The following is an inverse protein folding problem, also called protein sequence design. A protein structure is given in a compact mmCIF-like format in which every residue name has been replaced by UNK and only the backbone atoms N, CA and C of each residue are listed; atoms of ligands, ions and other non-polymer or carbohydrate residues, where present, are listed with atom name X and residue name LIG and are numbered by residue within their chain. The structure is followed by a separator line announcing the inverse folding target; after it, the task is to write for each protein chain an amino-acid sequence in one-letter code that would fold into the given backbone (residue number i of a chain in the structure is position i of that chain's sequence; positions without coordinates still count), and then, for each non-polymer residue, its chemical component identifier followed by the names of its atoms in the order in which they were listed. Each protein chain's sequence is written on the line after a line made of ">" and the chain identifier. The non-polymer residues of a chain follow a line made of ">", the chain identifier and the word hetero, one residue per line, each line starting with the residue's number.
data_IF_433799615635
#
_entry.id   IF_433799615635
#
_cell.length_a   1.000
_cell.length_b   1.000
_cell.length_c   1.000
_cell.angle_alpha   90.00
_cell.angle_beta   90.00
_cell.angle_gamma   90.00
#
_symmetry.space_group_name_H-M   'P 1'
#
loop_
_entity.id
_entity.type
_entity.pdbx_description
1 polymer ?
#
# COMPACT_ATOMS: atom_id res chain seq x y z
N UNK A 1 48.92 37.04 56.69
CA UNK A 1 47.91 36.29 57.15
C UNK A 1 46.52 36.82 56.30
N UNK A 2 45.75 36.24 55.24
CA UNK A 2 45.11 34.96 54.89
C UNK A 2 45.22 34.78 53.67
N UNK A 3 45.75 34.09 52.25
CA UNK A 3 45.15 33.70 51.02
C UNK A 3 43.58 33.19 51.10
N UNK A 4 42.83 34.23 50.10
CA UNK A 4 41.50 32.74 49.80
C UNK A 4 41.46 33.18 48.19
N UNK A 5 41.78 32.13 47.69
CA UNK A 5 41.57 31.69 46.45
C UNK A 5 39.72 30.91 46.55
N UNK A 6 39.25 31.48 45.81
CA UNK A 6 37.90 31.02 45.54
C UNK A 6 37.88 30.26 44.04
N UNK A 7 38.50 28.70 44.18
CA UNK A 7 38.29 28.49 43.06
C UNK A 7 36.50 27.90 42.52
N UNK A 8 36.13 28.74 41.60
CA UNK A 8 34.61 28.40 41.15
C UNK A 8 35.01 27.46 40.16
N UNK A 9 34.74 26.27 41.05
CA UNK A 9 34.67 24.42 39.85
C UNK A 9 33.43 24.91 38.84
N UNK A 10 33.74 25.18 37.47
CA UNK A 10 32.34 24.91 36.65
C UNK A 10 32.45 23.39 36.62
N UNK A 11 31.34 22.72 37.00
CA UNK A 11 30.91 21.14 36.61
C UNK A 11 30.16 21.54 35.27
N UNK A 12 30.96 21.21 34.27
CA UNK A 12 30.12 21.10 32.70
C UNK A 12 29.74 19.98 32.37
N UNK A 13 28.77 19.15 33.70
CA UNK A 13 27.81 18.36 32.94
C UNK A 13 27.43 18.16 31.31
N UNK A 14 28.78 17.26 30.49
CA UNK A 14 29.00 16.95 29.20
C UNK A 14 27.30 15.74 28.87
N UNK A 15 26.13 16.01 28.92
CA UNK A 15 25.59 14.79 28.52
C UNK A 15 25.90 14.59 26.82
N UNK A 16 26.67 13.64 27.05
CA UNK A 16 26.92 13.01 26.15
C UNK A 16 25.68 11.54 25.48
N UNK A 17 25.34 13.05 24.26
CA UNK A 17 23.97 12.08 23.51
C UNK A 17 24.77 10.84 23.09
N UNK A 18 24.64 9.89 23.30
CA UNK A 18 24.86 8.77 22.67
C UNK A 18 23.65 8.64 21.54
N UNK A 19 24.75 9.10 20.16
CA UNK A 19 24.03 8.23 19.02
C UNK A 19 23.55 6.77 18.76
N UNK A 20 22.58 6.91 18.73
CA UNK A 20 21.99 5.38 18.86
C UNK A 20 22.55 3.92 17.54
N UNK A 21 23.13 3.28 18.03
CA UNK A 21 23.30 2.09 17.42
C UNK A 21 22.01 1.79 16.26
N UNK A 22 22.70 1.16 15.18
CA UNK A 22 21.44 0.33 14.14
C UNK A 22 20.52 -0.92 15.23
N UNK A 23 21.63 -1.32 15.84
CA UNK A 23 20.69 -2.73 16.83
C UNK A 23 19.64 -1.65 17.45
N UNK A 24 19.80 -0.75 18.26
CA UNK A 24 18.86 -0.17 19.10
C UNK A 24 18.19 0.44 18.57
N UNK A 25 17.86 0.92 16.92
CA UNK A 25 17.28 1.75 15.71
C UNK A 25 16.22 0.34 15.42
N UNK A 26 16.80 -0.95 15.08
CA UNK A 26 16.14 -1.73 14.81
C UNK A 26 15.09 -2.08 15.74
N UNK A 27 16.00 -2.93 17.05
CA UNK A 27 14.71 -2.84 17.92
C UNK A 27 13.59 -1.67 18.08
N UNK A 28 14.05 -0.53 18.20
CA UNK A 28 12.73 0.34 18.18
C UNK A 28 11.79 0.34 17.15
N UNK A 29 12.28 -0.06 16.08
CA UNK A 29 11.33 0.00 15.13
C UNK A 29 10.46 -1.71 15.04
N UNK A 30 11.02 -2.70 15.67
CA UNK A 30 10.43 -4.22 15.41
C UNK A 30 10.06 -4.28 16.83
N UNK A 31 9.12 -3.95 17.18
CA UNK A 31 8.56 -4.23 18.81
C UNK A 31 8.03 -5.50 18.98
N UNK A 32 7.11 -5.82 17.69
CA UNK A 32 6.58 -7.01 17.55
C UNK A 32 7.42 -8.13 16.70
N UNK A 33 7.34 -9.39 17.33
CA UNK A 33 8.01 -10.78 17.43
C UNK A 33 7.63 -10.86 16.18
N UNK A 34 5.90 -11.19 15.48
CA UNK A 34 5.40 -11.74 14.34
C UNK A 34 6.18 -13.18 14.17
N UNK A 35 6.18 -13.82 14.91
CA UNK A 35 6.78 -15.19 14.89
C UNK A 35 5.28 -16.28 15.64
N UNK A 36 3.89 -15.61 16.16
CA UNK A 36 3.19 -15.91 16.23
C UNK A 36 2.05 -15.06 15.39
N UNK A 37 0.38 -15.98 15.40
CA UNK A 37 -0.67 -15.19 15.19
C UNK A 37 -0.77 -13.50 15.27
N UNK A 38 -1.04 -12.66 14.66
CA UNK A 38 -1.30 -11.54 15.53
C UNK A 38 -2.66 -11.17 15.44
N UNK A 39 -3.28 -9.78 16.26
CA UNK A 39 -4.92 -9.06 16.13
C UNK A 39 -4.41 -7.91 15.66
N UNK A 40 -4.67 -7.82 14.39
CA UNK A 40 -4.28 -6.31 13.93
C UNK A 40 -5.39 -5.63 13.81
N UNK A 41 -5.73 -4.47 13.90
CA UNK A 41 -6.33 -3.72 13.70
C UNK A 41 -6.05 -2.79 12.14
N UNK A 42 -7.02 -2.81 10.67
CA UNK A 42 -6.88 -3.12 10.20
C UNK A 42 -7.44 -1.75 9.72
N UNK A 43 -7.19 -0.43 9.61
CA UNK A 43 -7.87 0.86 8.82
C UNK A 43 -8.53 0.64 7.71
N UNK A 44 -9.58 1.63 7.45
CA UNK A 44 -10.11 1.99 6.47
C UNK A 44 -10.62 2.84 6.21
N UNK A 45 -10.31 3.56 5.01
CA UNK A 45 -11.27 4.55 4.57
C UNK A 45 -11.91 4.02 3.14
N UNK A 46 -13.03 3.96 2.61
CA UNK A 46 -14.13 3.51 1.83
C UNK A 46 -14.89 4.61 1.08
N UNK A 47 -15.01 4.36 0.00
CA UNK A 47 -16.06 4.77 -1.03
C UNK A 47 -17.43 3.86 -1.47
N UNK A 48 -17.12 2.49 -1.04
CA UNK A 48 -18.11 1.67 -1.28
C UNK A 48 -19.11 2.44 -0.28
N UNK A 49 -20.20 1.80 -1.19
CA UNK A 49 -22.03 2.18 -0.81
C UNK A 49 -21.60 1.05 0.59
N UNK A 50 -22.71 1.41 1.64
CA UNK A 50 -22.78 0.38 2.64
C UNK A 50 -24.68 -0.24 2.28
N UNK A 51 -25.15 -1.43 2.56
CA UNK A 51 -26.43 -1.55 2.83
C UNK A 51 -26.45 -1.73 4.44
N UNK A 52 -26.97 -1.00 4.42
CA UNK A 52 -27.92 -0.81 5.87
C UNK A 52 -28.72 -2.10 6.89
N UNK A 53 -29.43 -2.71 5.94
CA UNK A 53 -29.86 -4.18 6.33
C UNK A 53 -28.46 -5.27 5.98
N UNK A 54 -27.95 -5.40 6.08
CA UNK A 54 -26.40 -6.35 5.94
C UNK A 54 -26.11 -6.51 7.79
N UNK A 55 -25.43 -7.30 8.31
CA UNK A 55 -24.98 -7.40 9.38
C UNK A 55 -24.18 -6.71 9.30
N UNK A 56 -23.61 -5.95 10.83
CA UNK A 56 -22.49 -5.07 11.24
C UNK A 56 -21.47 -5.58 11.11
N UNK A 57 -20.59 -5.37 9.94
CA UNK A 57 -19.13 -6.75 10.06
C UNK A 57 -18.38 -5.99 8.71
N UNK A 58 -17.03 -6.76 9.19
CA UNK A 58 -16.26 -6.04 7.84
C UNK A 58 -16.78 -7.22 6.84
N UNK A 59 -17.79 -7.32 6.61
CA UNK A 59 -18.21 -8.23 5.07
C UNK A 59 -18.61 -7.77 4.04
N UNK A 60 -18.47 -8.31 2.33
CA UNK A 60 -18.52 -7.76 1.64
C UNK A 60 -20.50 -8.10 1.50
N UNK A 61 -21.44 -8.32 2.12
CA UNK A 61 -22.10 -8.31 1.87
C UNK A 61 -22.35 -6.42 2.57
N UNK A 62 -21.82 -6.01 3.21
CA UNK A 62 -22.37 -4.82 4.01
C UNK A 62 -21.18 -3.36 3.32
N UNK A 63 -20.24 -4.22 3.20
CA UNK A 63 -19.71 -3.38 1.80
C UNK A 63 -19.44 -3.62 0.25
N UNK A 64 -20.64 -2.34 -0.74
CA UNK A 64 -21.30 -3.18 -1.52
C UNK A 64 -19.72 -2.59 -2.76
N UNK A 65 -19.87 -3.38 -4.00
CA UNK A 65 -19.05 -3.01 -5.26
C UNK A 65 -19.43 -1.75 -5.81
N UNK A 66 -20.51 -0.38 -5.04
CA UNK A 66 -21.23 0.51 -6.03
C UNK A 66 -20.54 1.74 -4.79
N UNK A 67 -20.31 2.49 -5.50
CA UNK A 67 -19.80 3.86 -4.98
C UNK A 67 -21.32 4.74 -3.81
N UNK A 68 -20.49 4.89 -2.81
CA UNK A 68 -20.87 5.85 -1.89
C UNK A 68 -20.68 7.30 -2.45
N UNK A 69 -21.15 8.92 -1.86
CA UNK A 69 -20.68 10.06 -2.03
C UNK A 69 -19.76 10.64 -1.19
N UNK A 70 -19.86 9.58 0.16
CA UNK A 70 -18.65 10.25 1.12
C UNK A 70 -17.49 8.86 1.70
N UNK A 71 -16.80 8.93 1.52
CA UNK A 71 -15.28 8.39 2.43
C UNK A 71 -16.14 8.28 3.85
N UNK A 72 -16.45 7.03 3.93
CA UNK A 72 -16.64 6.23 5.47
C UNK A 72 -15.31 5.54 6.40
N UNK A 73 -14.43 5.77 7.41
CA UNK A 73 -13.78 5.13 7.80
C UNK A 73 -14.21 4.20 9.42
N UNK A 74 -13.07 3.70 9.23
CA UNK A 74 -12.79 2.53 10.33
C UNK A 74 -12.13 1.78 10.46
N UNK A 75 -12.27 0.57 11.34
CA UNK A 75 -11.06 -0.52 11.44
C UNK A 75 -11.70 -1.98 11.43
N UNK A 76 -11.62 -2.88 10.85
CA UNK A 76 -11.46 -4.03 11.21
C UNK A 76 -10.24 -4.84 12.19
N UNK A 77 -11.23 -5.76 12.71
CA UNK A 77 -10.08 -6.32 13.67
C UNK A 77 -10.29 -7.63 13.25
N UNK A 78 -8.60 -7.91 12.90
CA UNK A 78 -8.36 -9.22 11.78
C UNK A 78 -7.23 -10.26 12.55
N UNK A 79 -7.76 -11.65 12.81
CA UNK A 79 -6.48 -12.68 12.81
C UNK A 79 -5.38 -12.23 11.79
N UNK A 80 -4.33 -12.63 11.97
CA UNK A 80 -3.50 -12.63 10.68
C UNK A 80 -2.16 -14.07 11.14
N UNK A 81 -2.44 -14.78 10.49
CA UNK A 81 -1.84 -16.00 10.75
C UNK A 81 0.21 -16.00 10.52
N UNK A 82 0.73 -16.89 11.43
CA UNK A 82 1.84 -16.75 11.36
C UNK A 82 2.50 -18.01 10.71
N UNK A 83 1.70 -19.12 10.54
CA UNK A 83 1.57 -20.64 9.97
C UNK A 83 1.04 -20.64 8.66
N UNK A 84 1.96 -19.86 7.46
CA UNK A 84 1.89 -19.50 6.44
C UNK A 84 2.81 -19.20 5.25
N UNK A 85 3.02 -19.43 4.11
CA UNK A 85 3.66 -18.75 3.59
C UNK A 85 3.39 -17.65 3.24
N UNK A 86 4.77 -16.66 3.04
CA UNK A 86 4.85 -14.96 2.87
C UNK A 86 3.86 -15.07 1.95
N UNK A 87 2.67 -13.78 1.59
CA UNK A 87 2.36 -13.26 0.45
C UNK A 87 0.84 -14.39 0.58
N UNK A 88 0.77 -15.46 1.30
CA UNK A 88 -0.43 -16.31 1.15
C UNK A 88 -1.57 -15.66 2.24
N UNK A 89 -2.98 -15.86 1.40
CA UNK A 89 -3.75 -15.67 2.08
C UNK A 89 -4.94 -16.61 2.51
N UNK A 90 -4.44 -17.56 3.15
CA UNK A 90 -5.51 -18.99 3.88
C UNK A 90 -6.59 -18.59 4.15
N UNK A 91 -7.82 -18.79 4.00
CA UNK A 91 -9.23 -18.78 4.13
C UNK A 91 -9.16 -20.36 5.01
N UNK A 92 -10.34 -20.67 5.92
CA UNK A 92 -10.44 -21.27 6.84
C UNK A 92 -10.97 -21.14 7.89
N UNK A 93 -11.93 -22.06 8.74
CA UNK A 93 -11.94 -22.34 10.24
C UNK A 93 -11.20 -23.00 10.67
N UNK A 94 -10.54 -23.17 11.98
CA UNK A 94 -10.02 -23.23 12.64
C UNK A 94 -9.09 -22.50 13.67
N UNK A 95 -7.83 -22.99 13.95
CA UNK A 95 -6.39 -22.62 14.51
C UNK A 95 -6.45 -21.03 14.11
N UNK A 96 -6.19 -20.37 14.78
CA UNK A 96 -5.51 -18.43 14.25
C UNK A 96 -4.60 -18.64 13.90
N UNK A 97 -3.80 -19.49 14.39
CA UNK A 97 -2.11 -19.88 13.61
C UNK A 97 -1.82 -20.26 11.83
N UNK A 98 -2.90 -21.11 11.41
CA UNK A 98 -2.97 -21.12 9.91
C UNK A 98 -3.89 -20.10 8.99
N UNK A 99 -4.68 -19.51 9.70
CA UNK A 99 -6.03 -18.77 8.89
C UNK A 99 -6.38 -17.65 9.29
N UNK A 100 -6.50 -16.83 8.54
CA UNK A 100 -6.78 -15.40 8.66
C UNK A 100 -8.72 -15.63 9.16
N UNK A 101 -8.92 -14.79 10.11
CA UNK A 101 -10.12 -14.45 10.56
C UNK A 101 -10.61 -13.01 10.81
N UNK A 102 -11.51 -12.62 10.29
CA UNK A 102 -12.41 -11.39 11.20
C UNK A 102 -13.24 -11.38 12.47
N UNK A 103 -12.87 -10.75 13.64
CA UNK A 103 -12.86 -10.80 15.00
C UNK A 103 -13.71 -9.32 15.11
N UNK A 104 -13.71 -8.57 14.44
CA UNK A 104 -14.57 -7.46 14.53
C UNK A 104 -14.46 -6.21 13.83
N UNK A 105 -15.55 -5.40 13.97
CA UNK A 105 -15.61 -4.34 13.60
C UNK A 105 -15.61 -3.06 13.91
N UNK A 106 -14.70 -1.88 13.80
CA UNK A 106 -15.36 -0.35 14.65
C UNK A 106 -15.37 0.71 13.91
N UNK A 107 -16.51 1.29 13.24
CA UNK A 107 -17.16 2.04 12.32
C UNK A 107 -16.25 3.63 13.17
N UNK A 108 -15.59 4.57 12.37
CA UNK A 108 -15.95 5.88 13.31
C UNK A 108 -16.54 6.93 12.76
N UNK A 109 -17.65 7.65 13.56
CA UNK A 109 -18.64 8.46 13.20
C UNK A 109 -17.97 9.63 12.35
N UNK A 110 -16.82 10.05 12.01
CA UNK A 110 -16.20 10.61 11.09
C UNK A 110 -14.73 10.70 10.96
N UNK A 111 -14.13 11.03 10.42
CA UNK A 111 -12.64 11.11 9.46
C UNK A 111 -11.85 11.85 10.75
N UNK A 112 -12.22 12.78 11.95
CA UNK A 112 -11.46 13.19 12.79
C UNK A 112 -11.50 11.97 13.25
N UNK A 113 -12.22 11.08 14.10
CA UNK A 113 -11.91 10.24 14.81
C UNK A 113 -10.98 9.27 14.54
N UNK A 114 -10.18 8.93 13.10
CA UNK A 114 -9.47 8.53 12.64
C UNK A 114 -8.56 9.29 12.79
N UNK A 115 -8.17 10.46 12.71
CA UNK A 115 -7.10 11.46 12.86
C UNK A 115 -6.63 11.12 14.96
N UNK A 116 -7.68 11.12 15.71
CA UNK A 116 -7.33 11.24 16.50
C UNK A 116 -6.94 9.66 17.01
N UNK A 117 -7.56 8.55 16.34
CA UNK A 117 -6.79 7.47 16.85
C UNK A 117 -5.46 7.20 16.32
N UNK A 118 -5.42 7.05 15.36
CA UNK A 118 -3.56 7.32 14.51
C UNK A 118 -2.86 8.62 15.25
N UNK A 119 -3.12 9.58 15.71
CA UNK A 119 -1.79 10.42 17.10
C UNK A 119 -1.99 9.38 17.65
N UNK A 120 -2.20 8.71 18.87
CA UNK A 120 -1.96 7.54 19.89
C UNK A 120 -1.12 6.73 19.04
N UNK A 121 -1.23 6.63 17.87
CA UNK A 121 0.09 5.36 17.91
C UNK A 121 1.62 5.95 17.75
N UNK A 122 2.55 5.27 18.64
CA UNK A 122 3.77 5.77 18.97
C UNK A 122 4.67 5.67 17.58
N UNK A 123 4.61 5.17 16.96
CA UNK A 123 5.18 5.47 15.70
C UNK A 123 4.69 6.49 14.72
N UNK A 124 5.84 7.46 13.89
CA UNK A 124 5.66 8.09 13.17
C UNK A 124 5.62 8.00 12.01
N UNK A 125 5.06 7.14 11.76
CA UNK A 125 4.31 6.28 10.21
C UNK A 125 3.33 5.94 10.18
N UNK A 126 3.00 6.00 8.61
CA UNK A 126 1.55 5.19 8.57
C UNK A 126 1.59 4.91 7.33
N UNK A 127 0.98 3.50 6.99
CA UNK A 127 1.40 2.69 5.61
C UNK A 127 0.06 2.42 5.05
N UNK A 128 -0.08 3.73 4.24
CA UNK A 128 -1.76 3.19 3.22
C UNK A 128 -1.28 2.12 1.84
N UNK A 129 -2.67 1.70 1.65
CA UNK A 129 -2.75 0.86 0.60
C UNK A 129 -4.08 1.24 -0.30
N UNK A 130 -3.52 0.93 -1.42
CA UNK A 130 -4.94 1.03 -2.39
C UNK A 130 -4.80 -0.24 -3.26
N UNK A 131 -6.09 -0.75 -3.52
CA UNK A 131 -5.79 -2.59 -4.31
C UNK A 131 -6.41 -2.28 -5.53
N UNK A 132 -6.44 -3.17 -6.54
CA UNK A 132 -6.56 -3.15 -7.51
C UNK A 132 -7.69 -3.83 -8.05
N UNK A 133 -7.44 -4.21 -9.52
CA UNK A 133 -8.88 -4.36 -10.46
C UNK A 133 -9.56 -5.75 -9.45
N UNK A 134 -11.09 -5.98 -9.20
CA UNK A 134 -12.05 -7.01 -9.45
C UNK A 134 -11.89 -7.60 -7.50
N UNK A 135 -11.10 -6.38 -6.68
CA UNK A 135 -11.42 -7.10 -5.66
C UNK A 135 -12.50 -6.22 -4.48
N UNK A 136 -12.89 -7.29 -4.06
CA UNK A 136 -13.78 -7.53 -2.86
C UNK A 136 -13.47 -6.46 -1.64
N UNK A 137 -14.27 -5.82 -0.92
CA UNK A 137 -13.76 -5.62 0.33
C UNK A 137 -13.54 -6.08 1.14
N UNK A 138 -13.60 -7.52 1.47
CA UNK A 138 -12.64 -8.27 2.50
C UNK A 138 -11.49 -8.31 2.43
N UNK A 139 -11.30 -8.69 1.27
CA UNK A 139 -10.25 -9.36 0.25
C UNK A 139 -9.39 -8.08 0.11
N UNK A 140 -9.33 -6.58 -0.04
CA UNK A 140 -8.63 -5.98 0.23
C UNK A 140 -8.41 -5.61 1.74
N UNK A 141 -8.85 -6.07 2.69
CA UNK A 141 -8.88 -5.57 4.21
C UNK A 141 -7.91 -6.77 4.68
N UNK A 142 -8.16 -8.42 3.94
CA UNK A 142 -7.23 -9.44 4.40
C UNK A 142 -5.70 -9.60 3.38
N UNK A 143 -5.64 -8.90 2.19
CA UNK A 143 -4.20 -8.96 1.57
C UNK A 143 -3.24 -7.38 2.09
N UNK A 144 -4.20 -6.03 2.68
CA UNK A 144 -3.27 -5.25 3.56
C UNK A 144 -3.21 -5.81 4.88
N UNK A 145 -3.72 -6.64 5.48
CA UNK A 145 -3.30 -7.12 6.96
C UNK A 145 -2.49 -7.91 6.54
N UNK A 146 -2.01 -9.20 5.43
CA UNK A 146 -1.02 -9.73 5.21
C UNK A 146 0.21 -9.49 4.63
N UNK A 147 0.25 -7.87 4.08
CA UNK A 147 1.23 -6.61 3.81
C UNK A 147 1.60 -6.05 4.69
N UNK A 148 0.87 -5.80 5.76
CA UNK A 148 1.18 -4.78 7.26
C UNK A 148 1.95 -5.93 7.99
N UNK A 149 1.69 -7.49 8.05
CA UNK A 149 2.51 -8.48 9.00
C UNK A 149 3.53 -8.76 8.79
N UNK A 150 3.44 -9.02 7.11
CA UNK A 150 4.99 -9.56 6.51
C UNK A 150 6.16 -8.48 5.70
N UNK A 151 5.49 -7.08 5.96
CA UNK A 151 6.39 -6.30 5.97
C UNK A 151 6.70 -6.10 7.90
N UNK A 152 6.59 -6.22 8.41
CA UNK A 152 6.47 -6.42 10.22
C UNK A 152 6.03 -4.38 10.26
N UNK A 153 5.85 -3.90 9.43
CA UNK A 153 5.43 -2.80 9.58
C UNK A 153 4.68 -2.14 11.03
N UNK A 154 5.63 -1.23 11.69
CA UNK A 154 5.35 -0.50 13.17
C UNK A 154 3.98 0.12 13.14
N UNK A 155 3.93 0.89 12.42
CA UNK A 155 3.14 1.66 11.95
C UNK A 155 1.35 1.56 11.67
N UNK A 156 0.41 2.27 12.21
CA UNK A 156 -0.79 1.74 11.76
C UNK A 156 -1.20 1.51 9.87
N UNK A 157 -1.67 0.78 9.57
CA UNK A 157 -2.03 0.78 8.29
C UNK A 157 -3.61 0.82 7.71
N UNK A 158 -3.59 1.95 6.77
CA UNK A 158 -4.92 2.50 6.23
C UNK A 158 -5.25 1.48 4.64
N UNK A 159 -6.25 0.97 4.61
CA UNK A 159 -6.94 0.15 3.29
C UNK A 159 -7.39 1.34 2.76
N UNK A 160 -7.25 2.08 1.60
CA UNK A 160 -8.25 2.84 0.99
C UNK A 160 -8.95 1.71 -0.03
N UNK A 161 -9.98 1.84 0.19
CA UNK A 161 -11.09 1.06 -0.68
C UNK A 161 -12.23 1.75 -1.68
N UNK A 162 -11.75 1.36 -2.89
CA UNK A 162 -12.84 2.46 -3.94
C UNK A 162 -13.92 0.96 -4.62
N UNK A 163 -14.87 1.19 -5.11
CA UNK A 163 -16.03 0.66 -5.79
C UNK A 163 -15.49 -0.25 -7.00
N UNK A 164 -13.93 -1.25 -6.73
CA UNK A 164 -13.64 -2.43 -7.24
C UNK A 164 -14.77 -3.91 -7.21
N UNK A 165 -14.63 -4.66 -7.77
CA UNK A 165 -15.83 -6.48 -7.86
C UNK A 165 -16.13 -6.20 -8.82
N UNK A 166 -16.87 -7.29 -9.11
CA UNK A 166 -17.85 -7.97 -9.93
C UNK A 166 -19.44 -8.00 -9.31
N UNK A 167 -20.01 -7.69 -9.96
CA UNK A 167 -21.59 -7.93 -9.25
C UNK A 167 -21.67 -8.85 -9.75
N UNK A 168 -22.10 -10.20 -8.61
CA UNK A 168 -22.92 -11.45 -8.95
C UNK A 168 -23.44 -11.72 -10.28
N UNK A 169 -22.99 -12.18 -10.97
CA UNK A 169 -23.78 -12.86 -12.24
C UNK A 169 -24.02 -14.18 -11.54
N UNK A 170 -25.81 -14.38 -11.32
CA UNK A 170 -26.53 -15.62 -11.58
C UNK A 170 -25.71 -16.69 -11.92
N UNK A 171 -25.74 -18.12 -11.17
CA UNK A 171 -25.28 -19.38 -11.98
C UNK A 171 -25.18 -19.70 -13.25
N UNK A 172 -25.83 -19.49 -13.63
CA UNK A 172 -26.05 -19.89 -15.22
C UNK A 172 -25.46 -18.79 -16.52
N UNK A 173 -24.01 -18.56 -16.32
CA UNK A 173 -23.75 -18.01 -17.40
C UNK A 173 -21.94 -18.18 -17.70
N UNK A 174 -21.37 -19.03 -16.86
CA UNK A 174 -20.33 -19.47 -17.36
C UNK A 174 -19.24 -19.64 -17.77
N UNK A 175 -19.36 -20.14 -18.91
CA UNK A 175 -18.52 -20.72 -19.78
C UNK A 175 -18.26 -19.80 -20.98
N UNK A 176 -19.69 -19.42 -21.91
CA UNK A 176 -19.24 -18.79 -23.22
C UNK A 176 -19.13 -16.99 -23.14
N UNK A 177 -19.75 -16.62 -21.53
CA UNK A 177 -19.33 -15.29 -20.77
C UNK A 177 -18.32 -14.50 -20.69
N UNK A 178 -17.52 -14.93 -20.30
CA UNK A 178 -16.46 -14.69 -19.41
C UNK A 178 -15.76 -13.85 -19.88
N UNK A 179 -15.12 -13.81 -21.24
CA UNK A 179 -15.15 -12.55 -21.98
C UNK A 179 -15.71 -11.27 -21.85
N UNK A 180 -16.98 -11.15 -21.99
CA UNK A 180 -17.72 -10.28 -22.10
C UNK A 180 -18.19 -9.83 -21.02
N UNK A 181 -18.56 -10.37 -19.78
CA UNK A 181 -18.47 -10.20 -18.36
C UNK A 181 -16.88 -9.50 -17.72
N UNK A 182 -15.91 -9.89 -18.00
CA UNK A 182 -14.31 -9.70 -18.14
C UNK A 182 -14.24 -8.37 -18.11
N UNK A 183 -14.88 -7.91 -19.53
CA UNK A 183 -14.53 -6.53 -20.18
C UNK A 183 -15.74 -5.84 -19.60
N UNK A 184 -16.65 -5.97 -19.39
CA UNK A 184 -17.77 -5.21 -18.55
C UNK A 184 -17.44 -4.82 -17.10
N UNK A 185 -17.12 -5.90 -16.48
CA UNK A 185 -16.36 -5.75 -14.63
C UNK A 185 -14.79 -4.61 -15.37
N UNK A 186 -14.11 -5.19 -15.74
CA UNK A 186 -12.87 -4.01 -16.02
C UNK A 186 -13.62 -2.39 -16.65
N UNK A 187 -14.19 -2.60 -17.80
CA UNK A 187 -14.91 -0.62 -17.89
C UNK A 187 -15.16 -0.38 -16.70
N UNK A 188 -16.43 -1.01 -16.00
CA UNK A 188 -17.22 -0.45 -14.57
C UNK A 188 -15.95 -0.44 -13.98
N UNK A 189 -15.00 -0.95 -13.44
CA UNK A 189 -13.84 -1.05 -12.32
C UNK A 189 -13.29 0.17 -12.52
N UNK A 190 -12.50 0.26 -13.89
CA UNK A 190 -12.13 1.83 -14.35
C UNK A 190 -12.87 2.68 -14.09
N UNK A 191 -13.74 3.22 -14.17
CA UNK A 191 -14.80 4.03 -14.46
C UNK A 191 -15.22 4.58 -12.83
N UNK A 192 -15.34 3.21 -12.00
CA UNK A 192 -15.35 3.46 -10.83
C UNK A 192 -14.10 4.12 -9.87
N UNK A 193 -12.63 3.42 -10.28
CA UNK A 193 -11.44 3.93 -10.22
C UNK A 193 -11.25 5.63 -10.29
N UNK A 194 -11.47 6.00 -11.39
CA UNK A 194 -11.36 6.86 -11.73
C UNK A 194 -12.41 8.56 -11.40
N UNK A 195 -13.52 7.63 -11.02
CA UNK A 195 -14.81 8.94 -10.29
C UNK A 195 -13.85 8.62 -9.08
N UNK A 196 -13.00 7.99 -8.35
CA UNK A 196 -12.44 7.60 -7.04
C UNK A 196 -11.66 8.87 -6.38
N UNK A 197 -11.06 9.32 -7.48
CA UNK A 197 -10.18 10.45 -7.67
C UNK A 197 -10.02 11.55 -6.78
N UNK A 198 -11.05 12.32 -7.16
CA UNK A 198 -11.76 13.65 -5.65
C UNK A 198 -11.46 13.43 -4.80
N UNK A 199 -11.94 12.19 -3.93
CA UNK A 199 -12.22 12.03 -2.91
C UNK A 199 -10.97 11.57 -1.91
N UNK A 200 -10.20 10.11 -2.99
CA UNK A 200 -8.53 9.85 -2.38
C UNK A 200 -7.92 11.33 -2.07
N UNK A 201 -8.12 12.31 -3.15
CA UNK A 201 -7.21 13.52 -2.80
C UNK A 201 -7.43 14.25 -1.93
N UNK A 202 -8.99 14.24 -1.56
CA UNK A 202 -9.43 15.16 -0.16
C UNK A 202 -9.07 14.14 1.23
N UNK A 203 -8.84 13.12 1.07
CA UNK A 203 -8.08 11.75 1.82
C UNK A 203 -7.29 12.02 1.97
N UNK A 204 -6.10 12.01 1.99
CA UNK A 204 -4.65 12.10 1.68
C UNK A 204 -4.52 13.13 2.42
N UNK A 205 -5.05 14.59 1.71
CA UNK A 205 -4.41 15.69 2.20
C UNK A 205 -4.99 15.92 3.70
N UNK A 206 -6.41 15.36 4.13
CA UNK A 206 -6.81 15.35 5.50
C UNK A 206 -5.60 14.30 6.38
N UNK A 207 -5.38 13.03 5.60
CA UNK A 207 -4.14 12.50 6.71
C UNK A 207 -3.24 12.88 7.39
N UNK A 208 -2.55 14.13 6.24
CA UNK A 208 -1.83 14.59 7.11
C UNK A 208 -1.70 15.72 8.39
N UNK A 209 -3.27 15.59 8.94
CA UNK A 209 -3.76 16.04 10.18
C UNK A 209 -3.03 15.04 11.49
N UNK A 210 -2.76 14.00 11.17
CA UNK A 210 -2.41 13.07 11.81
C UNK A 210 -0.83 13.22 12.65
N UNK A 211 -0.12 14.11 11.75
CA UNK A 211 1.39 14.47 11.25
C UNK A 211 2.25 13.32 11.78
N UNK A 212 2.13 12.17 10.98
CA UNK A 212 3.15 11.20 10.62
C UNK A 212 3.28 11.48 9.03
N UNK A 213 4.41 10.66 8.98
CA UNK A 213 5.23 10.09 7.40
C UNK A 213 3.88 9.05 7.03
N UNK A 214 3.35 9.44 5.82
CA UNK A 214 2.71 8.73 4.87
C UNK A 214 3.09 7.72 4.10
N UNK A 215 3.34 6.81 3.88
CA UNK A 215 4.16 5.80 2.64
C UNK A 215 2.64 5.13 1.89
N UNK A 216 2.69 5.33 0.71
CA UNK A 216 1.45 4.46 -0.28
C UNK A 216 2.48 3.51 -1.08
N UNK A 217 1.93 2.30 -0.85
CA UNK A 217 1.35 1.39 -1.76
C UNK A 217 0.34 0.99 -2.70
N UNK A 218 0.58 1.21 -3.85
CA UNK A 218 -0.60 1.35 -4.52
C UNK A 218 -0.30 0.04 -6.09
N UNK A 219 -1.68 -0.77 -5.88
CA UNK A 219 -1.91 -1.99 -7.18
C UNK A 219 -2.81 -1.70 -8.39
N UNK A 220 -2.22 -2.50 -9.55
CA UNK A 220 -2.21 -2.36 -10.68
C UNK A 220 -3.70 -1.34 -11.02
N UNK A 221 -4.77 -1.61 -11.29
CA UNK A 221 -6.24 -0.47 -11.43
C UNK A 221 -6.26 0.36 -10.11
N UNK A 222 -5.77 0.44 -9.43
CA UNK A 222 -5.60 1.31 -8.03
C UNK A 222 -4.58 2.60 -8.32
N UNK A 223 -3.91 2.47 -9.56
CA UNK A 223 -3.24 3.70 -9.92
C UNK A 223 -3.95 4.51 -10.69
N UNK A 224 -5.29 4.36 -11.67
CA UNK A 224 -5.99 5.47 -11.84
C UNK A 224 -6.82 6.02 -10.39
N UNK A 225 -7.02 5.69 -9.18
CA UNK A 225 -7.21 6.76 -8.13
C UNK A 225 -6.30 7.38 -7.74
N UNK A 226 -5.40 6.70 -7.81
CA UNK A 226 -3.93 7.88 -6.91
C UNK A 226 -2.95 8.82 -7.92
N UNK A 227 -2.57 8.38 -8.82
CA UNK A 227 -1.60 9.16 -10.05
C UNK A 227 -1.96 10.51 -9.90
N UNK A 228 -3.68 10.61 -10.69
CA UNK A 228 -3.54 11.97 -11.01
C UNK A 228 -4.49 12.83 -9.71
N UNK A 229 -4.19 12.15 -8.51
CA UNK A 229 -5.12 12.84 -7.29
C UNK A 229 -3.57 13.19 -6.69
N UNK A 230 -2.21 12.36 -7.12
CA UNK A 230 -1.17 13.21 -6.22
C UNK A 230 -0.34 14.21 -7.36
N UNK A 231 -0.90 13.61 -8.75
CA UNK A 231 -0.49 15.21 -9.95
C UNK A 231 -0.83 16.15 -9.48
N UNK A 232 -2.18 16.08 -8.98
CA UNK A 232 -2.91 17.25 -8.70
C UNK A 232 -2.33 18.00 -7.96
N UNK A 233 -1.90 17.42 -6.21
CA UNK A 233 -1.27 17.93 -5.61
C UNK A 233 -0.21 18.75 -5.34
N UNK A 234 0.72 18.30 -6.37
CA UNK A 234 2.03 18.08 -6.89
C UNK A 234 1.95 19.50 -7.61
N UNK A 235 0.99 19.75 -8.47
CA UNK A 235 0.65 21.25 -8.85
C UNK A 235 0.35 22.19 -7.91
N UNK A 236 0.16 21.71 -6.84
CA UNK A 236 -0.64 22.91 -5.71
C UNK A 236 0.46 23.10 -4.91
N UNK A 237 1.76 22.40 -4.58
CA UNK A 237 2.55 22.46 -3.65
C UNK A 237 4.13 21.69 -4.24
N UNK A 238 5.10 21.97 -4.14
CA UNK A 238 6.20 21.37 -4.14
C UNK A 238 6.82 20.91 -2.62
N UNK A 239 5.98 20.53 -1.53
CA UNK A 239 6.24 20.22 -0.32
C UNK A 239 5.93 18.22 -0.75
N UNK A 240 6.59 17.13 -0.50
CA UNK A 240 6.46 16.39 -0.23
C UNK A 240 5.36 15.50 0.73
N UNK A 241 4.27 15.32 -0.09
CA UNK A 241 3.19 14.62 0.91
C UNK A 241 3.61 12.95 1.06
N UNK A 242 3.53 12.78 0.58
CA UNK A 242 3.92 10.89 0.52
C UNK A 242 6.00 10.64 0.35
N UNK A 243 5.73 9.94 1.70
CA UNK A 243 7.63 9.75 1.97
C UNK A 243 7.91 8.70 0.96
N UNK A 244 7.06 7.52 1.15
CA UNK A 244 7.76 6.36 -0.38
C UNK A 244 6.47 6.31 -1.17
N UNK A 245 6.41 6.46 -2.37
CA UNK A 245 5.13 6.34 -3.57
C UNK A 245 5.81 4.77 -3.82
N UNK A 246 5.28 3.92 -3.82
CA UNK A 246 5.62 2.09 -4.17
C UNK A 246 4.73 1.87 -4.82
N UNK A 247 4.82 2.03 -6.66
CA UNK A 247 3.87 1.84 -7.36
C UNK A 247 4.27 0.21 -8.00
N UNK A 248 3.27 -0.78 -7.98
CA UNK A 248 3.52 -2.23 -8.02
C UNK A 248 2.35 -2.86 -9.09
N UNK A 249 3.51 -2.79 -10.32
CA UNK A 249 2.16 -3.65 -11.34
C UNK A 249 1.49 -2.76 -12.82
N UNK A 250 1.27 -1.19 -12.63
CA UNK A 250 0.63 -0.10 -12.48
C UNK A 250 -0.28 -0.25 -14.19
N UNK A 251 -1.30 -0.82 -13.93
CA UNK A 251 -2.31 -0.19 -14.93
C UNK A 251 -2.40 0.71 -14.73
N UNK A 252 -1.62 2.04 -15.60
CA UNK A 252 -1.70 3.18 -15.94
C UNK A 252 -0.69 3.54 -17.23
N UNK A 253 -1.43 4.25 -18.45
CA UNK A 253 -1.27 5.03 -19.62
C UNK A 253 0.05 5.28 -19.65
N UNK A 254 1.04 4.65 -20.12
CA UNK A 254 2.59 5.76 -20.13
C UNK A 254 2.50 7.28 -20.87
N UNK A 255 1.87 6.93 -21.83
CA UNK A 255 2.10 8.71 -22.19
C UNK A 255 1.44 9.50 -21.42
N UNK A 256 0.36 9.22 -20.83
CA UNK A 256 -0.30 9.80 -19.77
C UNK A 256 0.84 10.18 -18.35
N UNK A 257 1.27 8.96 -18.27
CA UNK A 257 2.32 9.21 -16.94
C UNK A 257 3.21 10.14 -17.19
N UNK A 258 3.69 10.14 -18.31
CA UNK A 258 5.07 11.00 -18.31
C UNK A 258 4.18 12.28 -18.14
N UNK A 259 3.31 12.91 -18.65
CA UNK A 259 2.50 14.43 -18.53
C UNK A 259 2.10 14.28 -17.37
N UNK A 260 2.61 13.66 -16.43
CA UNK A 260 2.29 13.23 -14.88
C UNK A 260 3.71 13.48 -13.50
N UNK A 261 4.54 12.80 -14.60
CA UNK A 261 6.00 12.58 -13.37
C UNK A 261 6.74 13.63 -12.83
N UNK A 262 6.45 14.76 -13.36
CA UNK A 262 7.12 16.18 -12.78
C UNK A 262 6.24 16.99 -11.40
N UNK A 263 4.84 15.94 -11.22
CA UNK A 263 4.11 16.66 -10.44
C UNK A 263 4.09 15.50 -9.71
N UNK A 264 4.46 14.22 -9.79
CA UNK A 264 4.66 12.89 -8.91
C UNK A 264 5.79 13.40 -8.38
N UNK A 265 7.16 13.84 -8.72
CA UNK A 265 8.21 13.68 -8.19
C UNK A 265 8.45 15.19 -7.06
N UNK A 266 6.97 16.23 -7.33
CA UNK A 266 6.86 16.99 -5.69
C UNK A 266 6.24 15.88 -4.93
N UNK A 267 5.23 15.59 -5.33
CA UNK A 267 3.83 15.30 -3.68
C UNK A 267 4.65 14.07 -3.55
N UNK A 268 5.74 13.32 -4.01
CA UNK A 268 6.40 12.34 -3.18
C UNK A 268 7.85 12.60 -3.47
N UNK A 269 8.47 12.34 -1.84
CA UNK A 269 9.84 12.29 -1.89
C UNK A 269 10.62 11.25 -2.57
N UNK A 270 10.07 10.07 -2.53
CA UNK A 270 10.68 9.35 -3.42
C UNK A 270 9.89 7.80 -3.99
N UNK A 271 9.82 7.36 -5.38
CA UNK A 271 9.01 6.75 -6.22
C UNK A 271 10.06 5.49 -6.21
N UNK A 272 9.17 4.40 -6.13
CA UNK A 272 9.53 3.10 -6.55
C UNK A 272 8.72 2.66 -7.36
N UNK A 273 8.57 2.07 -8.39
CA UNK A 273 7.88 1.78 -9.69
C UNK A 273 8.64 0.25 -9.95
N UNK A 274 7.44 -1.05 -9.71
CA UNK A 274 7.52 -2.39 -9.85
C UNK A 274 7.21 -2.81 -10.78
N UNK A 275 7.83 -3.30 -11.95
CA UNK A 275 7.35 -3.65 -13.50
C UNK A 275 7.30 -4.79 -13.88
N UNK A 276 6.88 -5.82 -14.73
CA UNK A 276 7.13 -7.03 -15.12
C UNK A 276 6.39 -6.79 -16.61
N UNK A 277 7.71 -7.07 -17.72
CA UNK A 277 7.06 -6.87 -18.88
C UNK A 277 6.54 -8.72 -19.48
N UNK A 278 6.55 -9.71 -18.35
CA UNK A 278 5.77 -10.82 -18.18
C UNK A 278 4.34 -10.66 -17.48
N UNK A 279 3.74 -9.82 -17.15
CA UNK A 279 2.61 -9.54 -16.11
C UNK A 279 1.58 -9.68 -17.47
N UNK A 280 0.53 -11.05 -17.77
CA UNK A 280 -0.41 -11.55 -18.53
C UNK A 280 -1.54 -10.39 -18.01
N UNK A 281 -1.66 -9.91 -17.39
CA UNK A 281 -3.13 -9.04 -16.78
C UNK A 281 -2.93 -8.19 -17.34
N UNK A 282 -1.77 -7.05 -17.08
CA UNK A 282 -1.23 -6.07 -18.25
C UNK A 282 -1.09 -6.05 -19.48
N UNK A 283 -0.79 -7.21 -20.34
CA UNK A 283 -1.09 -7.90 -21.43
C UNK A 283 -2.66 -7.22 -21.56
N UNK A 284 -3.63 -7.83 -21.57
CA UNK A 284 -4.90 -7.91 -20.88
C UNK A 284 -5.18 -6.50 -21.13
N UNK A 285 -4.80 -5.68 -19.96
CA UNK A 285 -5.40 -4.07 -20.14
C UNK A 285 -4.72 -3.51 -21.34
N UNK A 286 -3.48 -3.30 -21.73
CA UNK A 286 -3.15 -2.81 -22.86
C UNK A 286 -4.08 -3.40 -24.39
N UNK A 287 -4.36 -4.82 -24.36
CA UNK A 287 -5.13 -4.92 -25.60
C UNK A 287 -6.40 -4.49 -25.38
N UNK A 288 -7.47 -4.08 -24.57
CA UNK A 288 -8.67 -3.34 -23.87
C UNK A 288 -8.48 -1.78 -24.03
N UNK A 289 -6.98 -1.39 -24.05
CA UNK A 289 -7.36 0.08 -24.22
C UNK A 289 -6.36 0.77 -25.05
N UNK A 290 -5.80 -0.09 -26.33
CA UNK A 290 -4.85 0.03 -27.11
C UNK A 290 -3.68 1.08 -26.98
N UNK A 291 -3.14 0.54 -25.65
CA UNK A 291 -2.06 1.46 -25.46
C UNK A 291 -0.80 0.81 -24.84
N UNK A 292 0.57 1.28 -24.66
CA UNK A 292 1.72 0.83 -23.30
C UNK A 292 1.15 1.00 -21.95
N UNK A 293 1.37 0.49 -21.44
CA UNK A 293 1.19 0.28 -19.70
C UNK A 293 2.20 0.60 -18.76
N UNK A 294 2.40 1.75 -18.28
CA UNK A 294 3.38 1.56 -16.97
C UNK A 294 4.04 0.64 -16.94
N UNK A 295 3.28 -0.24 -16.47
CA UNK A 295 4.30 -1.61 -15.99
C UNK A 295 5.28 -2.28 -17.22
N UNK A 296 5.38 -1.99 -18.26
CA UNK A 296 6.68 -2.41 -19.46
C UNK A 296 7.94 -1.89 -19.35
N UNK A 297 8.37 -1.51 -17.99
CA UNK A 297 9.55 -1.38 -17.53
C UNK A 297 10.16 -0.18 -18.51
N UNK A 298 9.74 1.05 -18.68
CA UNK A 298 10.36 1.97 -19.37
C UNK A 298 11.06 2.89 -18.14
N UNK A 299 12.53 3.57 -18.90
CA UNK A 299 12.72 4.10 -17.25
C UNK A 299 12.14 5.93 -17.18
N UNK A 300 12.74 6.32 -16.17
CA UNK A 300 11.52 7.33 -15.79
C UNK A 300 12.53 7.91 -14.88
N UNK A 301 13.21 9.23 -15.79
CA UNK A 301 13.41 10.14 -14.19
C UNK A 301 13.16 10.42 -13.54
N UNK A 302 13.56 10.43 -12.31
CA UNK A 302 13.53 10.87 -10.74
C UNK A 302 12.47 9.59 -10.07
N UNK A 303 12.75 7.76 -10.44
CA UNK A 303 11.97 6.99 -10.13
C UNK A 303 13.03 5.59 -10.27
N UNK A 304 12.54 5.18 -9.45
CA UNK A 304 13.78 3.72 -8.93
C UNK A 304 12.53 2.80 -9.97
N UNK A 305 13.08 2.36 -11.08
CA UNK A 305 12.20 1.30 -11.70
C UNK A 305 12.81 0.13 -11.69
N UNK A 306 11.88 -0.40 -10.95
CA UNK A 306 12.45 -1.87 -10.45
C UNK A 306 11.93 -3.03 -11.32
N UNK A 307 12.50 -3.72 -12.27
CA UNK A 307 12.22 -4.95 -13.45
C UNK A 307 12.20 -6.18 -11.86
N UNK A 308 10.90 -6.82 -12.45
CA UNK A 308 10.72 -8.08 -11.22
C UNK A 308 10.27 -9.58 -12.17
N UNK A 309 10.40 -8.99 -13.19
CA UNK A 309 9.90 -10.77 -14.20
C UNK A 309 10.84 -11.46 -13.94
N UNK A 310 11.93 -11.66 -13.31
CA UNK A 310 12.59 -13.14 -12.74
C UNK A 310 11.97 -13.56 -11.67
N UNK A 311 11.92 -12.87 -10.46
CA UNK A 311 10.96 -12.73 -9.68
C UNK A 311 9.30 -13.46 -9.50
N UNK A 312 8.81 -12.88 -10.99
CA UNK A 312 7.31 -12.86 -10.90
C UNK A 312 7.26 -14.79 -11.63
N UNK A 313 8.14 -15.46 -11.97
CA UNK A 313 8.50 -16.62 -13.02
C UNK A 313 8.02 -17.17 -11.84
N UNK A 314 7.73 -17.32 -10.74
CA UNK A 314 8.06 -17.96 -9.24
C UNK A 314 6.50 -19.10 -9.30
N UNK A 315 6.33 -20.26 -9.03
CA UNK A 315 5.16 -20.99 -9.12
C UNK A 315 3.95 -20.99 -8.07
N UNK A 316 4.47 -19.41 -7.06
CA UNK A 316 3.34 -19.14 -6.12
C UNK A 316 2.36 -18.05 -6.47
N UNK A 317 2.51 -17.34 -7.33
CA UNK A 317 2.25 -15.79 -7.86
C UNK A 317 1.95 -15.78 -9.43
N UNK A 318 0.16 -16.54 -10.08
CA UNK A 318 0.11 -16.27 -11.77
C UNK A 318 0.14 -14.82 -11.93
N UNK A 319 1.85 -13.94 -11.93
CA UNK A 319 2.01 -13.36 -13.19
C UNK A 319 1.97 -11.82 -12.77
N UNK A 320 1.12 -11.60 -11.85
CA UNK A 320 0.07 -10.53 -11.62
C UNK A 320 -0.09 -10.28 -9.44
N UNK A 321 0.08 -11.23 -9.10
CA UNK A 321 0.05 -11.66 -7.74
C UNK A 321 1.50 -10.77 -6.71
N UNK A 322 2.59 -10.80 -7.80
CA UNK A 322 4.12 -10.87 -7.37
C UNK A 322 3.96 -9.83 -6.31
N UNK A 323 3.31 -8.80 -6.08
CA UNK A 323 3.43 -7.63 -5.36
C UNK A 323 3.03 -7.58 -3.72
N UNK A 324 2.49 -9.26 -3.39
CA UNK A 324 2.52 -9.48 -2.38
C UNK A 324 3.77 -10.71 -1.98
N UNK A 325 4.67 -10.79 -2.42
CA UNK A 325 5.21 -11.85 -2.67
C UNK A 325 6.81 -11.95 -1.88
N UNK A 326 6.99 -12.52 -1.31
CA UNK A 326 8.21 -12.53 -0.33
C UNK A 326 9.50 -11.89 -0.68
N UNK A 327 9.99 -12.15 -2.14
CA UNK A 327 11.11 -11.24 -3.05
C UNK A 327 10.62 -9.47 -2.66
N UNK A 328 9.93 -9.21 -3.16
CA UNK A 328 8.61 -8.07 -3.60
C UNK A 328 8.77 -7.53 -1.88
N UNK A 329 8.47 -8.08 -0.85
CA UNK A 329 7.91 -7.61 0.10
C UNK A 329 9.28 -7.57 1.21
N UNK A 330 10.14 -8.44 0.77
CA UNK A 330 11.78 -8.11 0.99
C UNK A 330 12.44 -6.97 0.62
N UNK A 331 12.19 -6.79 -0.43
CA UNK A 331 12.33 -5.01 -1.31
C UNK A 331 12.04 -4.15 -0.49
N UNK A 332 10.77 -3.84 -0.60
CA UNK A 332 9.41 -3.04 0.08
C UNK A 332 10.25 -2.45 1.50
N UNK A 333 9.95 -3.70 2.33
CA UNK A 333 10.79 -3.71 3.50
C UNK A 333 11.98 -2.84 3.51
N UNK A 334 12.97 -2.33 2.82
CA UNK A 334 14.71 -2.32 2.69
C UNK A 334 14.25 -1.08 2.20
N UNK A 335 12.74 -0.44 1.41
CA UNK A 335 12.25 0.75 1.09
C UNK A 335 12.19 1.52 2.06
N UNK A 336 11.13 1.19 3.06
CA UNK A 336 10.52 1.33 3.90
C UNK A 336 11.75 1.94 5.73
N UNK A 337 12.82 1.21 5.18
CA UNK A 337 13.90 1.52 6.73
C UNK A 337 14.73 2.78 5.79
N UNK A 338 14.37 3.07 4.66
CA UNK A 338 15.44 4.02 4.05
C UNK A 338 16.41 3.79 3.06
N UNK A 339 16.27 2.45 2.73
CA UNK A 339 17.66 2.18 1.54
C UNK A 339 17.17 2.36 0.06
N UNK A 340 18.19 3.05 -0.24
CA UNK A 340 18.21 3.84 -1.71
C UNK A 340 18.41 2.39 -2.55
N UNK A 341 17.58 2.83 -3.37
CA UNK A 341 17.86 1.73 -4.64
C UNK A 341 19.23 0.70 -5.07
N UNK A 342 20.58 1.72 -5.19
CA UNK A 342 21.27 0.51 -5.59
C UNK A 342 21.97 0.13 -4.47
N UNK A 343 21.68 0.61 -2.97
CA UNK A 343 22.21 -0.49 -1.69
C UNK A 343 20.98 -1.20 -1.31
N UNK A 344 19.58 -1.46 -1.53
CA UNK A 344 19.39 -2.84 -1.39
C UNK A 344 19.36 -3.97 -2.10
N UNK A 345 19.60 -4.97 -1.34
CA UNK A 345 20.22 -6.45 -1.57
C UNK A 345 18.63 -7.02 -2.76
N UNK A 346 19.86 -8.06 -3.07
CA UNK A 346 19.47 -8.87 -4.33
C UNK A 346 18.97 -7.26 -5.56
N UNK A 347 18.91 -6.53 -5.59
CA UNK A 347 18.71 -5.27 -6.69
C UNK A 347 19.83 -5.26 -7.05
N UNK A 348 19.98 -5.17 -8.54
CA UNK A 348 21.12 -4.81 -8.90
C UNK A 348 20.69 -3.63 -10.79
N UNK A 349 21.87 -3.24 -10.66
CA UNK A 349 21.22 -2.50 -12.20
C UNK A 349 21.70 -3.02 -13.47
N UNK A 350 19.96 -2.46 -13.96
CA UNK A 350 19.76 -3.19 -15.32
C UNK A 350 21.06 -2.88 -16.36
N UNK A 351 20.63 -4.01 -17.24
CA UNK A 351 21.55 -3.12 -18.53
C UNK A 351 20.69 -3.35 -19.62
N UNK A 352 19.45 -2.98 -19.43
CA UNK A 352 18.13 -3.32 -20.66
C UNK A 352 17.56 -1.37 -20.46
N UNK A 353 16.31 -1.35 -20.67
CA UNK A 353 16.02 -0.17 -20.80
C UNK A 353 15.17 0.25 -19.49
N UNK A 354 14.86 -0.66 -18.32
CA UNK A 354 14.97 -0.03 -16.70
C UNK A 354 16.12 0.31 -16.11
N UNK A 355 15.56 0.73 -14.97
CA UNK A 355 17.49 1.27 -14.39
C UNK A 355 17.67 0.05 -13.13
N UNK A 356 16.54 -0.60 -12.77
CA UNK A 356 17.19 -2.22 -11.74
C UNK A 356 16.13 -3.19 -12.24
N UNK A 357 17.00 -4.32 -11.50
CA UNK A 357 16.41 -6.10 -11.71
C UNK A 357 16.31 -6.36 -10.74
N UNK A 358 15.47 -6.59 -9.45
CA UNK A 358 15.29 -7.53 -8.84
C UNK A 358 15.46 -9.42 -8.85
N UNK A 359 16.36 -9.53 -8.49
CA UNK A 359 17.00 -11.04 -8.60
C UNK A 359 15.86 -11.90 -7.59
N UNK A 360 16.08 -13.21 -7.96
CA UNK A 360 15.21 -14.64 -6.79
C UNK A 360 16.71 -14.79 -5.95
#
# INVERSE_FOLDING_TARGET
>A
MKILRLLLSFLIFTSHCKTPTIEELLEKRLIKTYDQAETLNLYYATLRSQDPNAENGCNDSRFLTTADKEIKTGYCIVNVPANRDIGALPLGFGNRENFFQFLGHKPFANQENLIEDLKKDPHDEILVFVHGFNVKFEEAILRGGQIRFDLKFPGKMIIFTWPAGNEEVGLVSQVLLNQILLKKTYEKNLSSAKASKKEFKSFINYLQNAGKKIHLIVHSMGHQVVLPALSEIGKETDKPLIQELILNAPDFDSAEFRLISDSLIKSSKRITLYCSPGDNALQISASLNQGSRLGSCAPIEGFDVVNVNPVDSSLISIGHGYYSSRPLLTDIYQILLGVRAEKRLFIRKSFGSENYVLRN
#
